data_IF_553350365290
#
_entry.id   IF_553350365290
#
_cell.length_a   1.000
_cell.length_b   1.000
_cell.length_c   1.000
_cell.angle_alpha   90.00
_cell.angle_beta   90.00
_cell.angle_gamma   90.00
#
_symmetry.space_group_name_H-M   'P 1'
#
loop_
_entity.id
_entity.type
_entity.pdbx_description
1 polymer ?
#
# COMPACT_ATOMS: atom_id res chain seq x y z
N UNK A 1 9.45 64.98 25.30
CA UNK A 1 10.70 66.12 24.83
C UNK A 1 11.83 64.85 24.34
N UNK A 2 11.95 66.01 23.10
CA UNK A 2 13.05 65.42 22.43
C UNK A 2 13.13 64.44 21.55
N UNK A 3 13.33 64.52 20.14
CA UNK A 3 13.56 64.71 19.05
C UNK A 3 14.05 63.88 18.16
N UNK A 4 13.18 63.49 17.15
CA UNK A 4 13.53 63.30 15.67
C UNK A 4 14.90 63.84 15.27
N UNK A 5 15.47 63.11 14.64
CA UNK A 5 15.57 63.57 12.92
C UNK A 5 15.77 62.19 12.06
N UNK A 6 14.95 62.54 10.80
CA UNK A 6 14.96 62.02 9.53
C UNK A 6 16.34 62.15 8.90
N UNK A 7 17.31 61.48 8.69
CA UNK A 7 17.57 61.23 7.38
C UNK A 7 17.55 59.95 6.13
N UNK A 8 17.11 60.57 5.29
CA UNK A 8 16.86 60.35 4.07
C UNK A 8 18.03 60.31 3.38
N UNK A 9 18.43 58.96 2.99
CA UNK A 9 19.73 58.40 1.83
C UNK A 9 19.56 57.87 0.69
N UNK A 10 18.94 58.74 -0.71
CA UNK A 10 19.09 58.02 -1.75
C UNK A 10 20.05 57.44 -2.21
N UNK A 11 19.69 56.53 -2.72
CA UNK A 11 20.87 55.22 -2.77
C UNK A 11 20.02 55.45 -4.49
N UNK A 12 21.24 56.34 -5.49
CA UNK A 12 21.55 55.97 -6.95
C UNK A 12 21.76 54.80 -7.18
N UNK A 13 20.69 54.04 -8.07
CA UNK A 13 21.45 52.70 -8.93
C UNK A 13 22.81 53.06 -9.22
N UNK A 14 23.74 52.14 -8.78
CA UNK A 14 25.46 51.92 -9.92
C UNK A 14 24.78 50.43 -10.58
N UNK A 15 24.63 50.38 -11.82
CA UNK A 15 24.80 48.88 -12.87
C UNK A 15 25.86 48.19 -12.28
N UNK A 16 26.19 47.37 -11.82
CA UNK A 16 27.32 46.76 -11.55
C UNK A 16 27.98 46.25 -12.96
N UNK A 17 29.42 46.82 -13.39
CA UNK A 17 29.54 45.78 -14.44
C UNK A 17 29.74 44.52 -14.75
N UNK A 18 29.37 43.74 -15.56
CA UNK A 18 29.53 42.37 -15.80
C UNK A 18 31.17 41.96 -15.77
N UNK A 19 31.14 41.18 -14.38
CA UNK A 19 32.53 40.59 -14.15
C UNK A 19 33.29 40.09 -15.46
N UNK A 20 33.87 40.48 -16.13
CA UNK A 20 35.61 40.11 -16.59
C UNK A 20 36.56 40.16 -15.68
N UNK A 21 36.71 38.17 -15.31
CA UNK A 21 37.64 38.24 -14.57
C UNK A 21 38.93 38.38 -14.97
N UNK A 22 39.86 38.99 -14.55
CA UNK A 22 40.98 39.70 -14.65
C UNK A 22 41.88 38.56 -14.22
N UNK A 23 42.64 37.81 -14.32
CA UNK A 23 43.64 36.71 -13.33
C UNK A 23 44.77 37.66 -13.73
N UNK A 24 45.45 38.16 -12.55
CA UNK A 24 46.81 38.56 -12.72
C UNK A 24 47.72 37.77 -12.63
N UNK A 25 48.50 37.67 -13.76
CA UNK A 25 50.08 37.16 -13.93
C UNK A 25 50.44 36.17 -12.55
N UNK A 26 50.23 34.91 -13.41
CA UNK A 26 51.12 33.61 -13.00
C UNK A 26 52.32 33.89 -12.53
N UNK A 27 52.89 34.27 -11.78
CA UNK A 27 54.47 34.17 -11.19
C UNK A 27 54.58 32.19 -11.24
N UNK A 28 55.83 31.82 -11.43
CA UNK A 28 56.65 30.29 -12.21
C UNK A 28 56.45 30.12 -10.48
N UNK A 29 55.12 29.30 -9.80
CA UNK A 29 54.98 28.34 -8.72
C UNK A 29 53.79 27.66 -9.38
N UNK A 30 53.66 26.52 -10.01
CA UNK A 30 53.01 25.13 -10.17
C UNK A 30 51.16 25.64 -9.86
N UNK A 31 50.50 26.76 -10.36
CA UNK A 31 49.51 27.67 -10.29
C UNK A 31 48.54 26.51 -11.35
N UNK A 32 48.02 25.89 -11.34
CA UNK A 32 47.11 25.20 -12.86
C UNK A 32 46.35 26.53 -12.75
N UNK A 33 45.65 26.78 -14.10
CA UNK A 33 44.71 27.77 -14.74
C UNK A 33 43.27 26.96 -14.38
N UNK A 34 42.79 27.06 -13.92
CA UNK A 34 41.19 26.06 -13.93
C UNK A 34 40.48 27.11 -14.48
N UNK A 35 40.06 26.58 -15.77
CA UNK A 35 38.69 27.47 -16.75
C UNK A 35 37.46 25.88 -16.59
N UNK A 36 36.65 26.77 -16.86
CA UNK A 36 35.04 26.12 -16.95
C UNK A 36 34.96 25.90 -18.81
N UNK A 37 34.45 24.56 -19.11
CA UNK A 37 33.84 24.40 -20.84
C UNK A 37 33.14 26.04 -20.79
N UNK A 38 33.68 26.10 -21.93
CA UNK A 38 32.67 27.79 -22.39
C UNK A 38 33.06 29.02 -22.15
N UNK A 39 34.06 28.73 -20.65
CA UNK A 39 34.33 30.20 -20.08
C UNK A 39 35.47 30.83 -20.50
N UNK A 40 35.81 32.15 -20.79
CA UNK A 40 37.11 32.71 -21.33
C UNK A 40 37.59 33.10 -20.11
N UNK A 41 38.86 33.10 -20.14
CA UNK A 41 39.58 34.30 -19.12
C UNK A 41 40.38 35.11 -20.56
N UNK A 42 41.03 35.90 -19.86
CA UNK A 42 42.19 37.38 -20.03
C UNK A 42 43.36 37.11 -18.91
N UNK A 43 44.50 36.78 -20.45
CA UNK A 43 45.72 36.36 -19.50
C UNK A 43 46.57 37.35 -19.96
N UNK A 44 47.42 38.14 -18.93
CA UNK A 44 48.31 39.22 -19.17
C UNK A 44 49.83 38.41 -18.85
N UNK A 45 50.64 38.30 -20.20
CA UNK A 45 51.76 37.59 -20.10
C UNK A 45 52.88 38.51 -19.56
N UNK A 46 54.09 38.05 -18.72
CA UNK A 46 55.00 38.73 -17.80
C UNK A 46 55.32 39.75 -18.94
N UNK A 47 56.17 39.45 -19.91
CA UNK A 47 56.88 40.29 -20.73
C UNK A 47 55.90 40.13 -22.46
N UNK A 48 56.39 41.24 -23.14
CA UNK A 48 55.88 40.81 -24.53
C UNK A 48 56.37 39.51 -25.46
N UNK A 49 55.36 39.22 -25.91
CA UNK A 49 55.34 37.82 -26.56
C UNK A 49 55.22 38.40 -28.02
N UNK A 50 55.33 37.04 -29.14
CA UNK A 50 55.57 36.86 -30.68
C UNK A 50 54.37 36.11 -31.06
N UNK A 51 54.54 34.61 -30.20
CA UNK A 51 53.96 33.47 -30.43
C UNK A 51 53.52 32.53 -29.03
N UNK A 52 52.04 32.20 -29.48
CA UNK A 52 51.58 31.54 -27.93
C UNK A 52 50.81 30.52 -28.86
N UNK A 53 51.48 29.33 -28.35
CA UNK A 53 51.46 27.68 -28.79
C UNK A 53 50.05 27.29 -27.37
N UNK A 54 49.17 26.42 -28.48
CA UNK A 54 48.73 25.47 -26.97
C UNK A 54 49.02 23.83 -27.64
N UNK A 55 49.11 23.19 -26.73
CA UNK A 55 49.56 22.20 -26.85
C UNK A 55 48.43 21.08 -27.05
N UNK A 56 47.40 21.51 -27.02
CA UNK A 56 45.91 20.77 -27.50
C UNK A 56 45.21 22.00 -27.48
N UNK A 57 44.84 22.31 -28.99
CA UNK A 57 43.63 22.86 -29.22
C UNK A 57 42.37 22.46 -28.88
N UNK A 58 41.60 21.39 -28.86
CA UNK A 58 41.03 20.81 -28.54
C UNK A 58 40.27 21.28 -27.42
N UNK A 59 41.09 21.33 -26.31
CA UNK A 59 41.55 20.99 -24.89
C UNK A 59 40.66 22.59 -24.43
N UNK A 60 41.62 23.85 -25.22
CA UNK A 60 41.53 25.00 -24.89
C UNK A 60 42.11 26.03 -26.28
N UNK A 61 41.81 27.08 -26.34
CA UNK A 61 42.13 27.82 -27.71
C UNK A 61 42.63 29.10 -27.00
N UNK A 62 43.52 29.84 -27.29
CA UNK A 62 44.43 30.77 -27.22
C UNK A 62 44.44 32.12 -28.41
N UNK A 63 44.18 33.24 -28.46
CA UNK A 63 44.07 34.28 -29.09
C UNK A 63 44.79 35.57 -28.61
N UNK A 64 45.73 36.13 -28.83
CA UNK A 64 46.44 37.45 -28.55
C UNK A 64 45.72 38.42 -28.69
N UNK A 65 45.44 39.32 -27.49
CA UNK A 65 44.51 40.60 -28.38
C UNK A 65 45.35 41.96 -28.15
N UNK A 66 46.98 41.67 -27.21
CA UNK A 66 48.07 42.61 -27.44
C UNK A 66 49.34 42.08 -27.56
N UNK A 67 50.74 42.63 -27.66
CA UNK A 67 51.69 42.18 -27.58
C UNK A 67 52.12 41.81 -26.08
N UNK A 68 51.09 41.75 -25.03
CA UNK A 68 50.67 41.08 -23.82
C UNK A 68 50.05 40.28 -22.98
N UNK A 69 48.79 40.84 -23.65
CA UNK A 69 47.85 39.86 -23.35
C UNK A 69 47.32 39.32 -24.66
N UNK A 70 46.16 38.02 -24.08
CA UNK A 70 46.39 37.04 -24.82
C UNK A 70 44.44 36.34 -24.06
N UNK A 71 44.02 35.94 -24.92
CA UNK A 71 42.02 35.22 -24.60
C UNK A 71 42.46 33.85 -24.54
N UNK A 72 41.92 33.23 -23.52
CA UNK A 72 42.01 31.79 -23.77
C UNK A 72 40.45 30.92 -23.27
N UNK A 73 40.00 30.25 -24.14
CA UNK A 73 38.52 30.06 -24.11
C UNK A 73 39.10 28.20 -24.13
N UNK A 74 38.16 27.94 -22.68
CA UNK A 74 38.08 26.34 -22.34
C UNK A 74 36.98 25.70 -23.35
N UNK A 75 37.30 24.52 -24.38
CA UNK A 75 36.83 24.21 -25.23
C UNK A 75 35.87 22.72 -25.09
N UNK A 76 37.19 21.93 -24.73
CA UNK A 76 36.70 20.54 -23.91
C UNK A 76 37.43 20.42 -22.74
N UNK A 77 36.73 19.23 -21.77
CA UNK A 77 37.31 19.03 -20.59
C UNK A 77 38.80 18.47 -20.98
N UNK A 78 39.72 18.66 -19.84
CA UNK A 78 41.23 17.82 -19.87
C UNK A 78 41.81 19.15 -19.47
N UNK A 79 43.25 18.43 -19.58
CA UNK A 79 44.51 19.08 -19.13
C UNK A 79 45.50 19.63 -20.31
N UNK A 80 45.68 20.54 -21.09
CA UNK A 80 46.82 21.54 -21.82
C UNK A 80 47.79 22.47 -21.18
N UNK A 81 48.51 22.52 -22.24
CA UNK A 81 49.61 23.88 -21.72
C UNK A 81 49.52 24.66 -22.70
N UNK A 82 49.74 26.02 -22.38
CA UNK A 82 49.67 27.23 -23.12
C UNK A 82 50.82 27.41 -23.04
N UNK A 83 52.16 27.49 -24.26
CA UNK A 83 53.81 27.93 -24.39
C UNK A 83 53.42 29.35 -25.01
N UNK A 84 54.00 30.11 -23.88
CA UNK A 84 53.98 32.22 -24.33
C UNK A 84 55.94 32.22 -25.07
N UNK A 85 56.14 32.39 -26.20
CA UNK A 85 57.21 32.53 -26.86
C UNK A 85 57.33 34.08 -27.18
N UNK A 86 58.82 34.44 -27.02
CA UNK A 86 59.43 35.90 -27.65
C UNK A 86 59.79 36.01 -28.72
N UNK A 87 60.05 37.07 -29.40
CA UNK A 87 60.43 37.57 -31.38
C UNK A 87 61.60 36.20 -31.61
N UNK A 88 62.25 36.19 -30.47
CA UNK A 88 63.88 35.56 -30.69
C UNK A 88 63.80 33.90 -30.61
N UNK A 89 62.23 33.41 -30.38
CA UNK A 89 61.85 31.79 -30.00
C UNK A 89 62.19 31.49 -28.70
N UNK A 90 62.37 32.16 -27.93
CA UNK A 90 63.14 31.38 -26.81
C UNK A 90 61.62 31.55 -25.58
N UNK A 91 61.43 30.78 -24.80
CA UNK A 91 60.38 30.30 -23.60
C UNK A 91 59.96 31.69 -23.02
N UNK A 92 59.02 32.34 -22.95
CA UNK A 92 59.12 33.56 -21.93
C UNK A 92 58.15 32.57 -20.49
N UNK A 93 57.03 32.04 -20.88
CA UNK A 93 56.15 31.18 -19.93
C UNK A 93 55.46 30.04 -20.45
N UNK A 94 55.21 28.96 -18.71
CA UNK A 94 54.40 28.14 -19.27
C UNK A 94 53.21 27.88 -18.72
N UNK A 95 52.23 27.89 -18.99
CA UNK A 95 51.06 27.74 -18.28
C UNK A 95 49.79 26.57 -18.29
N UNK A 96 49.85 25.96 -17.47
CA UNK A 96 49.31 24.57 -17.49
C UNK A 96 47.77 25.16 -17.28
N UNK A 97 46.48 24.55 -17.87
CA UNK A 97 45.24 24.98 -17.90
C UNK A 97 44.52 23.32 -17.73
N UNK A 98 43.77 23.66 -16.86
CA UNK A 98 42.74 22.70 -16.66
C UNK A 98 41.61 23.28 -17.40
N UNK A 99 40.82 22.52 -17.71
CA UNK A 99 39.48 22.73 -18.07
C UNK A 99 38.63 21.65 -17.90
N UNK A 100 37.85 22.07 -16.67
CA UNK A 100 36.81 21.62 -15.91
C UNK A 100 35.25 21.27 -16.80
N UNK A 101 34.00 20.41 -16.26
CA UNK A 101 33.08 20.36 -16.17
C UNK A 101 32.61 21.69 -15.74
N UNK A 102 31.56 22.74 -16.27
CA UNK A 102 30.89 23.41 -15.63
C UNK A 102 29.57 22.80 -14.86
N UNK A 103 29.75 23.01 -13.42
CA UNK A 103 28.80 21.56 -12.65
C UNK A 103 28.17 23.02 -12.18
N UNK A 104 27.82 23.69 -12.27
CA UNK A 104 27.23 24.94 -11.25
C UNK A 104 25.74 25.22 -11.51
N UNK A 105 25.59 25.34 -12.82
CA UNK A 105 23.99 25.28 -13.47
C UNK A 105 23.37 23.54 -12.93
N UNK A 106 24.15 22.54 -13.50
CA UNK A 106 23.21 21.29 -13.22
C UNK A 106 22.66 20.82 -11.34
N UNK A 107 23.88 21.66 -10.47
CA UNK A 107 23.63 21.95 -9.12
C UNK A 107 22.77 22.70 -9.09
N UNK A 108 22.30 23.94 -9.52
CA UNK A 108 21.46 24.40 -9.34
C UNK A 108 19.84 23.91 -9.72
N UNK A 109 19.95 23.23 -10.77
CA UNK A 109 18.69 23.27 -11.56
C UNK A 109 18.32 21.70 -10.48
N UNK A 110 19.27 20.91 -10.00
CA UNK A 110 18.42 19.81 -9.26
C UNK A 110 18.38 20.26 -7.81
N UNK A 111 19.11 21.45 -7.28
CA UNK A 111 18.58 22.01 -6.05
C UNK A 111 17.07 22.68 -6.56
N UNK A 112 16.94 23.49 -7.12
CA UNK A 112 15.66 23.85 -8.07
C UNK A 112 14.10 22.46 -7.97
N UNK A 113 14.52 21.77 -8.68
CA UNK A 113 13.72 21.23 -8.96
C UNK A 113 13.53 19.32 -8.25
N UNK A 114 14.27 19.54 -7.44
CA UNK A 114 14.27 18.05 -6.23
C UNK A 114 14.65 18.64 -4.87
N UNK A 115 13.95 19.72 -4.75
CA UNK A 115 14.30 20.55 -3.19
C UNK A 115 14.33 19.67 -1.97
N UNK A 116 15.47 19.28 -1.09
CA UNK A 116 15.47 18.53 -0.29
C UNK A 116 16.33 16.68 -0.29
N UNK A 117 16.73 16.72 -1.78
CA UNK A 117 17.20 15.96 -1.47
C UNK A 117 19.19 15.73 -1.59
N UNK A 118 19.61 15.13 -0.91
CA UNK A 118 20.88 14.88 -0.94
C UNK A 118 21.49 14.70 -2.29
N UNK A 119 21.63 15.29 -3.22
CA UNK A 119 22.71 14.84 -4.19
C UNK A 119 24.01 15.95 -4.61
N UNK A 120 25.29 15.31 -4.39
CA UNK A 120 26.34 15.54 -4.79
C UNK A 120 26.79 15.22 -6.29
N UNK A 121 27.11 16.51 -7.06
CA UNK A 121 27.23 16.34 -8.46
C UNK A 121 29.23 16.24 -8.43
N UNK A 122 29.88 15.11 -8.99
CA UNK A 122 31.48 15.27 -9.16
C UNK A 122 31.73 15.41 -10.94
N UNK A 123 32.57 16.05 -11.29
CA UNK A 123 33.25 15.42 -12.25
C UNK A 123 33.93 14.62 -12.57
N UNK A 124 33.75 13.52 -13.61
CA UNK A 124 35.09 12.09 -13.63
C UNK A 124 35.32 12.45 -14.76
N UNK A 125 36.45 12.69 -15.22
CA UNK A 125 37.07 13.26 -16.42
C UNK A 125 36.00 13.79 -17.55
N UNK A 126 35.39 13.38 -18.72
CA UNK A 126 34.58 14.20 -19.74
C UNK A 126 33.38 13.53 -19.23
N UNK A 127 32.58 13.30 -17.87
CA UNK A 127 31.80 12.82 -17.25
C UNK A 127 31.22 13.10 -16.38
N UNK A 128 29.97 12.93 -15.24
CA UNK A 128 29.48 13.40 -14.53
C UNK A 128 28.80 11.38 -13.47
N UNK A 129 29.57 11.95 -12.35
CA UNK A 129 29.19 10.99 -11.20
C UNK A 129 28.28 11.76 -10.30
N UNK A 130 27.22 11.12 -10.07
CA UNK A 130 26.13 11.43 -8.86
C UNK A 130 26.14 10.67 -7.66
N UNK A 131 26.32 11.27 -6.63
CA UNK A 131 26.72 10.60 -5.57
C UNK A 131 25.11 11.01 -4.13
N UNK A 132 25.18 10.44 -3.68
CA UNK A 132 24.32 11.18 -2.12
C UNK A 132 22.79 9.68 -2.06
N UNK A 133 22.07 10.68 -1.26
CA UNK A 133 20.90 9.35 -0.58
C UNK A 133 19.83 10.65 -1.08
N UNK A 134 19.06 9.85 -2.49
CA UNK A 134 17.34 10.31 -2.66
C UNK A 134 16.76 9.59 -1.82
N UNK A 135 15.28 10.42 -1.81
CA UNK A 135 14.02 9.50 -1.20
C UNK A 135 13.11 8.80 -1.61
N UNK A 136 13.52 8.93 -3.29
CA UNK A 136 12.43 7.87 -3.97
C UNK A 136 13.46 7.73 -5.41
N UNK A 137 13.29 6.19 -5.73
CA UNK A 137 13.66 5.78 -7.02
C UNK A 137 12.65 7.19 -8.71
N UNK A 138 12.14 7.71 -8.27
CA UNK A 138 11.67 8.75 -9.09
C UNK A 138 12.34 10.04 -9.23
N UNK A 139 13.03 10.48 -8.00
CA UNK A 139 14.17 11.48 -7.84
C UNK A 139 15.29 11.19 -8.24
N UNK A 140 15.73 9.56 -7.98
CA UNK A 140 16.92 9.31 -8.60
C UNK A 140 17.17 8.93 -10.09
N UNK A 141 15.80 9.13 -10.94
CA UNK A 141 15.54 8.73 -12.27
C UNK A 141 15.67 10.58 -12.96
N UNK A 142 14.60 11.55 -12.17
CA UNK A 142 14.91 12.69 -12.65
C UNK A 142 16.21 13.83 -12.48
N UNK A 143 16.60 13.13 -11.55
CA UNK A 143 18.01 13.73 -11.17
C UNK A 143 18.93 12.91 -12.73
N UNK A 144 18.98 11.52 -12.57
CA UNK A 144 19.56 11.40 -14.15
C UNK A 144 19.10 12.08 -15.54
N UNK A 145 17.77 12.02 -15.80
CA UNK A 145 17.44 13.09 -16.85
C UNK A 145 18.07 14.32 -17.09
N UNK A 146 18.20 14.89 -15.70
CA UNK A 146 18.75 16.12 -15.71
C UNK A 146 20.23 16.12 -16.02
N UNK A 147 20.98 15.29 -15.71
CA UNK A 147 22.44 14.85 -15.66
C UNK A 147 22.60 14.93 -17.20
N UNK A 148 22.23 13.59 -17.64
CA UNK A 148 22.27 13.49 -19.06
C UNK A 148 21.81 14.77 -20.48
N UNK A 149 21.19 15.31 -19.98
CA UNK A 149 21.02 16.63 -20.38
C UNK A 149 22.06 17.65 -20.53
N UNK A 150 22.98 17.58 -19.84
CA UNK A 150 24.40 18.35 -19.58
C UNK A 150 25.35 17.68 -20.55
N UNK A 151 25.59 16.24 -19.86
CA UNK A 151 26.74 15.67 -20.37
C UNK A 151 25.97 14.01 -20.96
N UNK A 152 25.63 14.16 -22.22
CA UNK A 152 24.80 12.89 -23.07
C UNK A 152 26.00 11.85 -22.93
N UNK A 153 25.39 10.73 -22.54
CA UNK A 153 25.81 9.43 -22.22
C UNK A 153 27.05 9.01 -21.31
N UNK A 154 27.30 10.24 -20.57
CA UNK A 154 28.53 10.66 -19.95
C UNK A 154 28.22 10.68 -18.28
N UNK A 155 27.04 10.01 -17.58
CA UNK A 155 26.32 9.64 -16.16
C UNK A 155 26.81 8.76 -16.08
N UNK A 156 27.32 8.83 -14.79
CA UNK A 156 27.35 7.68 -13.93
C UNK A 156 26.52 7.67 -12.74
N UNK A 157 25.40 6.87 -12.18
CA UNK A 157 24.78 7.22 -11.40
C UNK A 157 25.27 6.07 -9.83
N UNK A 158 25.66 7.00 -9.08
CA UNK A 158 26.41 6.09 -7.35
C UNK A 158 24.80 6.40 -6.23
N UNK A 159 24.00 7.36 -6.80
CA UNK A 159 22.70 7.81 -5.65
C UNK A 159 22.17 6.44 -4.78
N UNK A 160 21.93 6.77 -3.85
CA UNK A 160 21.53 5.53 -3.04
C UNK A 160 20.23 5.99 -2.19
N UNK A 161 18.79 4.74 -2.66
CA UNK A 161 17.87 5.44 -2.03
C UNK A 161 17.62 5.02 -0.66
N UNK A 162 17.55 6.49 0.02
CA UNK A 162 17.70 6.24 1.51
C UNK A 162 17.28 5.25 2.59
N UNK A 163 15.89 5.12 2.29
CA UNK A 163 15.05 4.24 2.84
C UNK A 163 13.88 3.72 2.46
N UNK A 164 14.24 2.41 2.06
CA UNK A 164 12.95 1.78 1.68
C UNK A 164 11.51 1.67 2.13
N UNK A 165 11.10 2.81 1.45
CA UNK A 165 9.79 2.96 2.46
C UNK A 165 8.76 1.38 2.15
N UNK A 166 8.31 1.04 4.05
CA UNK A 166 7.19 0.30 3.97
C UNK A 166 5.90 0.75 4.22
N UNK A 167 5.37 -0.15 3.82
CA UNK A 167 3.84 0.33 3.98
C UNK A 167 3.03 -1.08 4.49
N UNK A 168 2.67 -0.49 6.04
CA UNK A 168 1.21 -1.56 6.86
C UNK A 168 0.33 -1.25 6.26
N UNK A 169 -0.38 -2.84 5.36
CA UNK A 169 -1.74 -2.61 5.01
C UNK A 169 -2.58 -3.34 6.41
N UNK A 170 -3.61 -2.93 6.81
CA UNK A 170 -4.68 -3.69 7.74
C UNK A 170 -5.79 -3.26 6.82
N UNK A 171 -6.15 -4.90 6.65
CA UNK A 171 -7.39 -4.94 6.25
C UNK A 171 -8.33 -5.40 7.07
N UNK A 172 -9.99 -5.27 6.99
CA UNK A 172 -10.79 -5.61 8.27
C UNK A 172 -12.01 -5.81 7.06
N UNK A 173 -12.83 -7.43 7.07
CA UNK A 173 -13.68 -7.64 6.92
C UNK A 173 -14.95 -7.85 8.31
N UNK A 174 -15.67 -6.55 8.39
CA UNK A 174 -16.95 -7.07 8.86
C UNK A 174 -18.11 -7.55 8.21
N UNK A 175 -18.54 -8.61 8.77
CA UNK A 175 -19.40 -9.06 8.07
C UNK A 175 -21.06 -9.39 9.39
N UNK A 176 -21.91 -8.93 9.37
CA UNK A 176 -22.98 -9.01 10.27
C UNK A 176 -24.55 -9.33 9.25
N UNK A 177 -24.91 -10.47 9.66
CA UNK A 177 -25.76 -11.58 9.64
C UNK A 177 -26.85 -11.39 9.94
N UNK A 178 -27.71 -11.42 10.58
CA UNK A 178 -29.41 -11.16 10.82
C UNK A 178 -30.06 -12.00 10.32
N UNK A 179 -30.83 -12.92 10.83
CA UNK A 179 -31.77 -14.32 10.73
C UNK A 179 -33.02 -13.86 11.51
N UNK A 180 -34.02 -13.85 11.06
CA UNK A 180 -35.40 -13.73 11.92
C UNK A 180 -36.60 -15.07 11.20
N UNK A 181 -37.37 -15.69 11.50
CA UNK A 181 -37.60 -16.68 11.33
C UNK A 181 -39.21 -16.87 12.63
N UNK A 182 -40.16 -16.35 11.94
CA UNK A 182 -41.40 -16.37 12.60
C UNK A 182 -42.35 -17.39 12.35
N UNK A 183 -42.68 -18.52 12.59
CA UNK A 183 -43.79 -19.39 12.36
C UNK A 183 -44.84 -19.77 13.37
N UNK A 184 -46.06 -19.44 12.91
CA UNK A 184 -47.42 -19.98 13.25
C UNK A 184 -48.31 -21.13 12.74
N UNK A 185 -48.19 -21.95 13.57
CA UNK A 185 -49.14 -23.11 12.80
C UNK A 185 -50.64 -23.58 13.69
N UNK A 186 -51.89 -24.18 13.28
CA UNK A 186 -52.16 -24.71 13.85
C UNK A 186 -52.83 -25.87 13.23
N UNK A 187 -52.36 -26.84 13.92
CA UNK A 187 -53.52 -28.43 13.47
C UNK A 187 -54.56 -28.52 14.32
N UNK A 188 -55.33 -29.12 13.04
CA UNK A 188 -56.76 -30.17 13.55
C UNK A 188 -57.38 -31.23 13.52
N UNK A 189 -57.21 -31.77 14.26
CA UNK A 189 -57.89 -33.38 14.36
C UNK A 189 -59.05 -33.40 14.95
N UNK A 190 -60.37 -33.88 14.08
CA UNK A 190 -61.40 -34.62 14.69
C UNK A 190 -61.43 -35.98 14.06
N UNK A 191 -61.71 -36.54 15.12
CA UNK A 191 -62.05 -38.09 15.51
C UNK A 191 -63.43 -38.31 16.19
N UNK A 192 -64.77 -38.39 15.59
CA UNK A 192 -65.76 -39.00 15.52
C UNK A 192 -66.20 -40.53 15.04
N UNK A 193 -66.50 -41.36 16.16
CA UNK A 193 -66.71 -42.65 15.72
C UNK A 193 -65.71 -42.90 14.20
N UNK A 194 -66.43 -43.23 13.35
CA UNK A 194 -65.60 -44.35 12.09
C UNK A 194 -64.96 -43.10 11.24
N UNK A 195 -65.75 -41.71 11.34
CA UNK A 195 -64.97 -40.89 10.39
C UNK A 195 -63.74 -39.76 11.48
N UNK A 196 -62.55 -39.70 11.02
CA UNK A 196 -61.41 -38.92 10.60
C UNK A 196 -61.20 -37.87 10.20
N UNK A 197 -61.24 -36.70 10.45
CA UNK A 197 -60.67 -35.45 9.41
C UNK A 197 -59.60 -34.84 10.37
N UNK A 198 -58.23 -35.03 9.49
CA UNK A 198 -57.15 -34.20 9.85
C UNK A 198 -57.02 -33.05 8.95
N UNK A 199 -56.85 -32.00 9.54
CA UNK A 199 -56.26 -30.93 8.68
C UNK A 199 -55.07 -30.63 9.48
N UNK A 200 -54.39 -31.16 8.69
CA UNK A 200 -52.77 -30.84 9.35
C UNK A 200 -52.30 -29.81 8.38
N UNK A 201 -52.71 -28.18 9.58
CA UNK A 201 -52.33 -27.07 8.25
C UNK A 201 -50.72 -26.68 8.28
N UNK A 202 -50.19 -28.21 7.91
CA UNK A 202 -48.52 -28.20 7.77
C UNK A 202 -47.94 -27.44 9.36
N UNK A 203 -47.56 -28.60 10.34
CA UNK A 203 -46.43 -28.33 10.88
C UNK A 203 -45.60 -28.09 10.48
N UNK A 204 -44.55 -27.29 10.12
CA UNK A 204 -43.28 -27.40 9.59
C UNK A 204 -42.16 -27.60 10.89
N UNK A 205 -42.22 -28.56 10.32
CA UNK A 205 -41.02 -29.65 11.24
C UNK A 205 -39.70 -29.55 11.33
N UNK A 206 -39.18 -28.99 12.61
CA UNK A 206 -37.72 -29.06 12.65
C UNK A 206 -36.86 -28.52 13.67
N UNK A 207 -37.37 -27.38 14.69
CA UNK A 207 -37.27 -26.22 15.45
C UNK A 207 -37.56 -27.08 16.79
N UNK A 208 -36.91 -27.09 17.86
CA UNK A 208 -36.59 -27.03 18.78
C UNK A 208 -37.94 -26.45 20.05
N UNK A 209 -37.85 -25.26 19.79
CA UNK A 209 -38.83 -24.18 20.54
C UNK A 209 -40.44 -24.38 20.06
N UNK A 210 -41.37 -24.94 20.62
CA UNK A 210 -42.42 -24.74 20.24
C UNK A 210 -43.33 -24.50 21.34
N UNK A 211 -44.50 -23.27 21.57
CA UNK A 211 -45.35 -23.29 21.82
C UNK A 211 -46.87 -24.26 21.53
N UNK A 212 -47.32 -25.81 22.27
CA UNK A 212 -47.74 -26.47 22.10
C UNK A 212 -49.03 -26.56 22.71
N UNK A 213 -50.41 -25.59 22.48
CA UNK A 213 -50.87 -25.97 23.44
C UNK A 213 -52.16 -27.23 22.62
N UNK A 214 -52.75 -28.13 23.24
CA UNK A 214 -53.23 -29.15 22.74
C UNK A 214 -54.86 -29.29 23.29
N UNK A 215 -55.81 -29.16 22.97
CA UNK A 215 -57.06 -29.03 23.71
C UNK A 215 -57.78 -30.67 23.35
N UNK A 216 -57.69 -31.40 24.21
CA UNK A 216 -58.32 -32.49 23.91
C UNK A 216 -59.59 -32.79 24.49
N UNK A 217 -60.78 -33.58 24.02
CA UNK A 217 -61.99 -33.87 24.20
C UNK A 217 -62.82 -33.24 24.47
N UNK A 218 -63.69 -32.91 23.53
CA UNK A 218 -65.09 -31.85 23.75
C UNK A 218 -66.44 -32.65 23.41
N UNK A 219 -66.99 -33.33 24.54
CA UNK A 219 -68.13 -33.91 24.57
C UNK A 219 -67.64 -35.84 24.51
N UNK A 220 -68.31 -35.87 23.32
CA UNK A 220 -68.34 -37.24 22.74
C UNK A 220 -67.03 -37.26 22.01
N UNK A 221 -66.51 -36.59 21.10
CA UNK A 221 -65.86 -36.60 20.17
C UNK A 221 -64.13 -35.88 20.39
N UNK A 222 -63.40 -36.53 19.90
CA UNK A 222 -62.02 -36.37 20.21
C UNK A 222 -61.77 -34.94 19.34
N UNK A 223 -61.43 -33.75 19.59
CA UNK A 223 -61.01 -32.97 18.84
C UNK A 223 -59.77 -32.22 19.74
N UNK A 224 -58.58 -32.75 18.76
CA UNK A 224 -57.14 -31.65 18.85
C UNK A 224 -57.12 -30.92 18.26
N UNK A 225 -56.70 -29.64 19.10
CA UNK A 225 -56.30 -28.79 18.43
C UNK A 225 -55.06 -28.49 18.44
N UNK A 226 -54.70 -28.34 18.04
CA UNK A 226 -52.54 -28.67 18.31
C UNK A 226 -52.55 -26.67 17.58
N UNK A 227 -51.85 -25.54 18.49
CA UNK A 227 -51.35 -24.80 18.48
C UNK A 227 -49.47 -24.45 18.57
N UNK A 228 -49.21 -24.15 17.33
CA UNK A 228 -47.67 -24.35 17.77
C UNK A 228 -47.04 -22.79 17.05
N UNK A 229 -46.28 -22.10 17.71
CA UNK A 229 -45.54 -20.65 17.77
C UNK A 229 -44.05 -20.62 17.94
N UNK A 230 -43.99 -20.17 17.14
CA UNK A 230 -41.76 -20.35 17.01
C UNK A 230 -41.40 -18.99 17.19
N UNK A 231 -40.73 -17.74 17.45
CA UNK A 231 -40.09 -16.67 17.22
C UNK A 231 -38.59 -17.46 17.10
N UNK A 232 -37.95 -17.18 16.36
CA UNK A 232 -36.25 -17.23 16.43
C UNK A 232 -35.82 -15.81 16.09
N UNK A 233 -34.51 -15.19 17.04
CA UNK A 233 -33.74 -14.36 16.38
C UNK A 233 -32.60 -14.19 16.41
N UNK A 234 -31.32 -14.80 15.20
CA UNK A 234 -30.03 -14.82 15.90
C UNK A 234 -29.40 -13.48 14.55
N UNK A 235 -28.46 -13.23 15.29
CA UNK A 235 -27.62 -12.41 14.84
C UNK A 235 -25.81 -13.06 15.27
N UNK A 236 -25.36 -12.72 13.61
CA UNK A 236 -24.08 -13.02 13.80
C UNK A 236 -22.91 -12.26 13.65
N UNK A 237 -21.84 -11.84 13.65
CA UNK A 237 -20.92 -10.66 13.15
C UNK A 237 -19.64 -11.30 13.46
N UNK A 238 -19.20 -11.72 12.19
CA UNK A 238 -17.48 -11.96 12.06
C UNK A 238 -16.94 -10.61 11.88
N UNK A 239 -15.53 -10.96 12.10
CA UNK A 239 -14.25 -9.84 12.12
C UNK A 239 -12.78 -10.78 11.81
N UNK A 240 -12.67 -9.81 10.61
CA UNK A 240 -11.24 -10.81 10.75
C UNK A 240 -10.21 -9.22 10.02
N UNK A 241 -9.41 -9.47 10.60
CA UNK A 241 -8.36 -8.34 10.48
C UNK A 241 -7.18 -8.85 10.14
N UNK A 242 -6.72 -9.39 8.98
CA UNK A 242 -5.07 -9.62 8.39
C UNK A 242 -4.52 -7.90 8.57
N UNK A 243 -3.13 -8.34 8.87
CA UNK A 243 -2.40 -6.90 8.48
C UNK A 243 -0.90 -7.75 8.16
N UNK A 244 -0.16 -6.95 7.27
CA UNK A 244 0.96 -7.30 6.41
C UNK A 244 1.69 -6.20 6.22
N UNK A 245 3.06 -6.13 6.16
CA UNK A 245 4.40 -5.44 5.40
C UNK A 245 4.85 -5.66 4.55
N UNK A 246 4.69 -4.40 3.35
CA UNK A 246 5.59 -4.58 2.21
C UNK A 246 6.58 -3.50 1.83
N UNK A 247 7.57 -3.44 1.41
CA UNK A 247 8.37 -2.95 0.54
C UNK A 247 7.86 -2.01 -0.67
N UNK A 248 7.98 -0.45 -0.66
CA UNK A 248 7.34 0.13 -1.98
C UNK A 248 7.87 -0.84 -3.10
N UNK A 249 6.95 -1.10 -4.27
CA UNK A 249 7.51 -1.95 -5.40
C UNK A 249 6.77 -3.35 -5.21
N UNK A 250 7.19 -3.65 -3.96
CA UNK A 250 7.11 -5.21 -3.95
C UNK A 250 5.93 -6.21 -3.46
N UNK A 251 5.83 -7.24 -3.79
CA UNK A 251 4.38 -7.85 -3.40
C UNK A 251 4.49 -8.66 -2.34
N UNK A 252 3.91 -8.79 -1.26
CA UNK A 252 3.68 -9.46 -0.58
C UNK A 252 2.62 -10.09 -0.03
N UNK A 253 2.73 -11.49 -0.04
CA UNK A 253 1.39 -12.24 0.57
C UNK A 253 1.43 -13.06 1.77
N UNK A 254 0.30 -12.87 2.48
CA UNK A 254 -0.09 -13.46 4.26
C UNK A 254 -1.03 -15.05 4.06
N UNK A 255 -1.02 -15.95 4.42
CA UNK A 255 -2.22 -17.21 4.22
C UNK A 255 -2.44 -17.56 6.15
N UNK A 256 -3.62 -17.17 6.64
CA UNK A 256 -4.01 -17.85 7.80
C UNK A 256 -4.53 -18.44 8.04
N UNK A 257 -4.31 -19.74 7.63
CA UNK A 257 -5.83 -21.24 7.37
C UNK A 257 -5.13 -21.90 7.38
N UNK A 258 -5.73 -23.06 6.89
CA UNK A 258 -5.14 -24.60 6.76
C UNK A 258 -5.95 -25.25 4.97
N UNK A 259 -5.27 -26.09 4.91
CA UNK A 259 -5.87 -26.86 3.36
C UNK A 259 -7.10 -28.15 3.99
N UNK A 260 -7.96 -28.27 2.93
CA UNK A 260 -8.62 -29.40 3.13
C UNK A 260 -8.40 -30.41 1.40
N UNK A 261 -8.50 -31.93 2.21
CA UNK A 261 -7.91 -32.38 0.95
C UNK A 261 -9.73 -32.64 -0.19
N UNK A 262 -9.54 -32.30 -1.71
CA UNK A 262 -10.97 -32.68 -2.50
C UNK A 262 -10.22 -33.81 -3.11
N UNK A 263 -10.96 -34.91 -3.06
CA UNK A 263 -10.69 -36.10 -4.40
C UNK A 263 -10.97 -35.92 -5.80
N UNK A 264 -10.45 -35.66 -6.41
CA UNK A 264 -10.15 -35.14 -7.74
C UNK A 264 -10.45 -37.15 -8.35
N UNK A 265 -10.38 -37.18 -9.67
CA UNK A 265 -11.24 -38.53 -10.29
C UNK A 265 -9.67 -38.65 -11.19
N UNK A 266 -9.00 -39.92 -10.85
CA UNK A 266 -7.12 -40.04 -11.53
C UNK A 266 -7.59 -40.13 -12.86
N UNK A 267 -6.72 -39.73 -13.98
CA UNK A 267 -6.16 -40.24 -15.39
C UNK A 267 -6.32 -42.10 -15.34
N UNK A 268 -7.48 -42.86 -15.69
CA UNK A 268 -7.79 -44.38 -15.44
C UNK A 268 -7.92 -45.15 -14.38
N UNK A 269 -8.88 -46.09 -14.63
CA UNK A 269 -8.67 -47.40 -13.48
C UNK A 269 -8.63 -46.91 -12.41
N UNK A 270 -10.23 -45.70 -11.92
CA UNK A 270 -10.65 -45.74 -10.15
C UNK A 270 -9.75 -45.34 -9.38
N UNK A 271 -8.81 -44.98 -9.73
CA UNK A 271 -7.83 -44.35 -8.61
C UNK A 271 -8.45 -43.08 -8.71
N UNK A 272 -8.62 -42.31 -6.95
CA UNK A 272 -8.65 -41.07 -6.69
C UNK A 272 -7.29 -40.54 -6.23
N UNK A 273 -7.04 -39.29 -6.51
CA UNK A 273 -6.67 -38.45 -6.31
C UNK A 273 -6.93 -37.41 -5.30
N UNK A 274 -6.16 -37.15 -4.66
CA UNK A 274 -6.16 -36.13 -3.50
C UNK A 274 -5.48 -34.69 -3.75
N UNK A 275 -6.29 -33.86 -4.10
CA UNK A 275 -5.87 -32.15 -4.23
C UNK A 275 -6.79 -31.78 -2.99
N UNK A 276 -5.30 -30.97 -2.48
CA UNK A 276 -5.62 -29.99 -1.44
C UNK A 276 -6.01 -28.57 -1.65
N UNK A 277 -6.77 -27.88 -1.17
CA UNK A 277 -7.22 -26.65 -1.51
C UNK A 277 -6.73 -26.05 0.22
N UNK A 278 -6.48 -24.51 -0.37
CA UNK A 278 -6.53 -23.52 1.12
C UNK A 278 -7.69 -22.96 1.25
N UNK A 279 -7.84 -22.94 2.29
CA UNK A 279 -8.93 -22.11 2.83
C UNK A 279 -8.09 -20.65 4.14
N UNK A 280 -9.27 -19.87 4.65
CA UNK A 280 -8.46 -19.13 5.42
C UNK A 280 -9.07 -18.01 5.54
N UNK A 281 -8.14 -17.31 5.77
CA UNK A 281 -7.72 -15.20 5.73
C UNK A 281 -6.44 -15.04 4.76
N UNK A 282 -6.77 -14.49 3.47
CA UNK A 282 -5.35 -14.50 2.67
C UNK A 282 -5.38 -12.85 2.58
N UNK A 283 -4.43 -12.26 2.27
CA UNK A 283 -3.90 -10.96 1.86
C UNK A 283 -2.82 -11.04 0.52
N UNK A 284 -2.84 -10.44 -0.47
CA UNK A 284 -1.51 -9.91 -0.90
C UNK A 284 -1.91 -8.51 -1.52
N UNK A 285 -0.88 -8.09 -1.88
CA UNK A 285 -0.87 -6.51 -1.66
C UNK A 285 0.68 -6.42 -2.25
N UNK A 286 0.56 -5.59 -3.30
CA UNK A 286 1.43 -4.31 -4.11
C UNK A 286 1.47 -2.44 -3.32
N UNK A 287 2.06 -2.47 -2.55
CA UNK A 287 2.17 -0.52 -2.64
C UNK A 287 3.22 0.11 -3.33
N UNK A 288 3.10 1.17 -3.67
CA UNK A 288 4.00 1.74 -3.93
C UNK A 288 3.81 3.17 -3.78
N UNK A 289 4.75 3.67 -2.63
CA UNK A 289 4.57 5.22 -2.44
C UNK A 289 4.93 6.00 -3.40
N UNK A 290 3.86 6.81 -3.62
CA UNK A 290 4.28 8.26 -4.50
C UNK A 290 4.35 9.28 -3.37
N UNK A 291 4.90 10.58 -3.73
CA UNK A 291 5.10 11.95 -3.37
C UNK A 291 3.64 12.11 -2.36
N UNK A 292 4.08 13.16 -1.42
CA UNK A 292 3.41 13.55 -0.43
C UNK A 292 2.56 12.13 0.47
N UNK A 293 3.40 11.23 0.71
CA UNK A 293 2.42 10.30 1.42
C UNK A 293 1.58 9.53 0.97
N UNK A 294 1.05 9.79 -0.07
CA UNK A 294 0.01 9.19 -1.06
C UNK A 294 0.51 7.27 -1.16
N UNK A 295 0.05 6.67 -1.19
CA UNK A 295 0.31 4.92 -1.48
C UNK A 295 -0.68 4.82 -3.08
N UNK A 296 -0.32 4.44 -4.01
CA UNK A 296 -0.99 3.43 -4.49
C UNK A 296 -0.96 1.92 -3.97
N UNK A 297 -1.86 1.36 -3.87
CA UNK A 297 -2.54 0.02 -3.21
C UNK A 297 -2.50 -0.94 -4.98
N UNK A 298 -2.43 -2.51 -5.31
CA UNK A 298 -3.33 -3.46 -5.78
C UNK A 298 -3.01 -4.16 -4.45
N UNK A 299 -4.46 -4.28 -4.11
CA UNK A 299 -4.80 -5.21 -3.25
C UNK A 299 -6.19 -6.50 -3.32
N UNK A 300 -5.48 -7.65 -2.74
CA UNK A 300 -6.11 -8.90 -2.99
C UNK A 300 -6.52 -9.35 -2.01
N UNK A 301 -7.26 -9.29 -1.08
CA UNK A 301 -7.89 -9.85 0.63
C UNK A 301 -9.10 -10.60 -0.02
N UNK A 302 -8.82 -12.09 0.78
CA UNK A 302 -9.52 -13.05 0.92
C UNK A 302 -10.10 -13.60 2.14
N UNK A 303 -11.39 -14.16 2.44
CA UNK A 303 -11.43 -14.87 3.52
C UNK A 303 -12.35 -15.78 3.28
N UNK A 304 -11.80 -16.83 3.44
CA UNK A 304 -12.38 -18.44 3.20
C UNK A 304 -12.53 -19.21 4.29
N UNK A 305 -13.83 -19.81 3.97
CA UNK A 305 -14.11 -21.00 5.64
C UNK A 305 -14.77 -22.06 4.76
N UNK A 306 -14.97 -23.09 5.77
CA UNK A 306 -15.62 -24.34 5.21
C UNK A 306 -16.58 -24.22 5.28
N UNK A 307 -17.94 -24.95 4.56
CA UNK A 307 -19.35 -25.09 4.82
C UNK A 307 -19.81 -26.34 4.57
N UNK A 308 -20.38 -26.67 5.76
CA UNK A 308 -20.65 -28.25 6.10
C UNK A 308 -21.61 -27.96 5.99
N UNK A 309 -22.80 -27.21 6.23
CA UNK A 309 -23.92 -27.09 5.37
C UNK A 309 -24.43 -27.16 3.94
N UNK A 310 -23.83 -26.74 3.24
CA UNK A 310 -23.90 -27.35 1.35
C UNK A 310 -22.59 -27.95 1.38
N UNK A 311 -22.62 -28.86 1.84
CA UNK A 311 -21.33 -30.40 1.77
C UNK A 311 -22.42 -31.39 0.68
N UNK A 312 -21.32 -32.13 -0.30
CA UNK A 312 -21.43 -32.42 -1.01
C UNK A 312 -21.23 -33.95 -0.70
N UNK A 313 -22.23 -35.03 -0.69
CA UNK A 313 -21.47 -36.67 -0.58
C UNK A 313 -21.48 -37.27 -1.75
N UNK A 314 -20.15 -37.85 -2.21
CA UNK A 314 -20.10 -38.80 -3.42
C UNK A 314 -19.40 -39.82 -2.53
N UNK A 315 -19.22 -41.50 -3.16
CA UNK A 315 -18.76 -42.28 -2.83
C UNK A 315 -18.32 -42.46 -1.47
N UNK A 316 -19.28 -41.96 -0.53
CA UNK A 316 -18.86 -42.28 0.98
C UNK A 316 -17.98 -41.38 1.45
N UNK A 317 -17.42 -40.40 0.77
CA UNK A 317 -16.72 -38.97 1.00
C UNK A 317 -17.80 -38.19 1.53
N UNK A 318 -17.71 -37.18 2.37
CA UNK A 318 -18.50 -35.74 2.62
C UNK A 318 -17.24 -35.01 1.97
N UNK A 319 -17.51 -34.19 1.24
CA UNK A 319 -16.66 -33.09 0.65
C UNK A 319 -17.58 -31.18 0.95
N UNK A 320 -17.05 -30.92 1.70
CA UNK A 320 -17.51 -29.45 2.31
C UNK A 320 -17.20 -28.58 1.33
N UNK A 321 -18.53 -27.15 1.08
CA UNK A 321 -18.33 -26.45 0.21
C UNK A 321 -17.48 -25.42 0.50
N UNK A 322 -16.93 -24.26 0.15
CA UNK A 322 -16.07 -23.36 0.66
C UNK A 322 -16.69 -22.43 0.21
N UNK A 323 -16.87 -21.53 1.34
CA UNK A 323 -17.78 -20.07 1.34
C UNK A 323 -16.68 -19.00 1.09
N UNK A 324 -16.68 -18.21 -0.11
CA UNK A 324 -15.58 -17.39 -0.40
C UNK A 324 -16.07 -16.08 -0.48
N UNK A 325 -15.01 -14.95 0.03
CA UNK A 325 -15.42 -13.53 0.20
C UNK A 325 -13.69 -12.88 -0.53
N UNK A 326 -13.81 -12.34 -1.45
CA UNK A 326 -12.52 -12.33 -2.33
C UNK A 326 -12.86 -10.81 -2.52
N UNK A 327 -12.10 -9.27 -2.60
CA UNK A 327 -11.80 -8.56 -3.87
C UNK A 327 -10.56 -8.37 -4.35
N UNK A 328 -10.34 -7.82 -5.57
CA UNK A 328 -9.78 -7.33 -6.27
C UNK A 328 -9.37 -6.30 -7.17
N UNK A 329 -8.35 -5.16 -6.29
CA UNK A 329 -8.73 -3.80 -6.60
C UNK A 329 -7.49 -2.36 -6.83
N UNK A 330 -7.55 -2.03 -7.33
CA UNK A 330 -6.42 -0.88 -7.49
C UNK A 330 -7.08 0.44 -6.64
N UNK A 331 -6.56 0.96 -5.60
CA UNK A 331 -7.00 2.22 -4.81
C UNK A 331 -5.46 3.12 -4.38
N UNK A 332 -5.58 4.52 -4.36
CA UNK A 332 -4.79 5.18 -4.21
C UNK A 332 -5.20 5.89 -3.02
N UNK A 333 -4.40 6.07 -1.59
CA UNK A 333 -4.82 6.14 -0.56
C UNK A 333 -3.67 7.23 0.24
N UNK A 334 -4.14 7.87 1.18
CA UNK A 334 -2.91 8.57 1.91
C UNK A 334 -2.74 8.05 2.55
N UNK A 335 -1.49 7.99 3.73
CA UNK A 335 -0.90 7.27 5.27
C UNK A 335 -1.67 7.45 6.14
N UNK A 336 -2.96 5.93 6.65
CA UNK A 336 -4.05 6.21 7.78
C UNK A 336 -5.39 6.62 6.95
N UNK A 337 -5.39 6.88 6.08
CA UNK A 337 -6.72 7.06 5.54
C UNK A 337 -7.21 5.32 5.08
N UNK A 338 -8.40 5.27 5.65
CA UNK A 338 -9.26 4.17 5.70
C UNK A 338 -10.40 4.44 4.44
N UNK A 339 -10.57 3.13 4.06
CA UNK A 339 -11.54 3.25 2.30
C UNK A 339 -12.04 2.57 2.35
N UNK A 340 -13.52 1.66 2.43
CA UNK A 340 -14.24 0.89 1.98
C UNK A 340 -13.82 0.30 0.57
N UNK A 341 -13.35 -0.81 -0.01
CA UNK A 341 -13.08 -1.44 -0.95
C UNK A 341 -14.78 -2.02 -1.68
N UNK A 342 -14.67 -2.83 -1.01
CA UNK A 342 -16.40 -3.52 -1.40
C UNK A 342 -16.93 -3.25 -0.30
N UNK A 343 -18.57 -4.28 -0.52
CA UNK A 343 -19.38 -3.96 0.36
C UNK A 343 -20.88 -4.47 -0.70
N UNK A 344 -21.79 -5.91 0.40
CA UNK A 344 -22.25 -6.36 0.33
C UNK A 344 -23.52 -6.03 1.00
N UNK A 345 -25.50 -5.78 0.39
CA UNK A 345 -25.85 -5.99 1.16
C UNK A 345 -26.59 -7.09 0.70
N UNK A 346 -27.44 -7.82 1.25
CA UNK A 346 -27.99 -8.96 0.40
C UNK A 346 -29.37 -9.31 1.83
N UNK A 347 -30.26 -9.11 1.14
CA UNK A 347 -31.64 -9.50 1.87
C UNK A 347 -32.57 -10.79 0.93
N UNK A 348 -33.21 -11.50 2.19
CA UNK A 348 -33.41 -12.30 1.39
C UNK A 348 -34.43 -12.55 2.62
N UNK A 349 -36.10 -12.77 2.18
CA UNK A 349 -37.16 -13.37 2.68
C UNK A 349 -38.33 -14.12 1.74
N UNK A 350 -39.00 -14.92 2.56
CA UNK A 350 -39.60 -16.40 2.33
C UNK A 350 -40.72 -16.28 3.17
N UNK A 351 -41.95 -16.01 2.44
CA UNK A 351 -43.16 -16.29 3.55
C UNK A 351 -43.99 -17.42 2.51
N UNK A 352 -44.19 -18.54 3.62
CA UNK A 352 -44.90 -19.67 2.96
C UNK A 352 -46.20 -19.55 3.95
N UNK A 353 -47.29 -20.20 3.13
CA UNK A 353 -48.45 -20.40 3.68
C UNK A 353 -49.19 -21.46 3.52
N UNK A 354 -49.69 -22.09 4.13
CA UNK A 354 -50.29 -23.76 3.88
C UNK A 354 -51.51 -23.40 4.75
N UNK A 355 -52.62 -23.55 3.64
CA UNK A 355 -54.30 -23.52 4.42
C UNK A 355 -55.12 -24.46 3.45
N UNK A 356 -55.92 -25.10 4.66
CA UNK A 356 -56.98 -25.83 4.12
C UNK A 356 -57.80 -24.86 3.15
N UNK A 357 -58.18 -25.46 1.69
CA UNK A 357 -58.87 -25.20 0.76
C UNK A 357 -60.06 -24.33 1.32
N UNK A 358 -60.70 -23.32 1.14
CA UNK A 358 -62.13 -22.49 1.31
C UNK A 358 -61.75 -21.78 2.96
N UNK A 359 -61.40 -22.72 3.92
CA UNK A 359 -61.79 -22.73 5.36
C UNK A 359 -60.26 -21.44 5.44
N UNK A 360 -59.15 -21.60 4.61
CA UNK A 360 -58.19 -20.64 5.17
C UNK A 360 -58.56 -19.55 4.67
N UNK A 361 -59.42 -19.13 3.68
CA UNK A 361 -59.54 -17.76 3.04
C UNK A 361 -61.06 -17.10 3.64
N UNK A 362 -61.58 -17.94 4.90
CA UNK A 362 -62.51 -17.26 5.31
C UNK A 362 -62.18 -15.74 6.32
N UNK A 363 -62.53 -14.25 6.39
CA UNK A 363 -62.25 -13.61 7.35
C UNK A 363 -62.10 -14.12 8.80
N UNK A 364 -61.70 -13.51 9.58
CA UNK A 364 -61.06 -13.91 10.99
C UNK A 364 -61.09 -15.58 11.66
N UNK A 365 -61.62 -16.44 11.37
CA UNK A 365 -61.72 -17.99 11.54
C UNK A 365 -60.42 -18.61 10.36
N UNK A 366 -60.54 -17.95 9.50
CA UNK A 366 -59.37 -18.97 8.22
C UNK A 366 -58.13 -18.71 9.09
N UNK A 367 -57.32 -17.91 10.18
CA UNK A 367 -56.51 -18.04 10.86
C UNK A 367 -56.39 -19.55 11.01
N UNK A 368 -57.02 -19.83 11.95
CA UNK A 368 -57.60 -21.27 12.62
C UNK A 368 -56.86 -22.73 11.53
N UNK A 369 -57.24 -22.36 10.21
CA UNK A 369 -57.40 -23.60 9.03
C UNK A 369 -55.67 -22.70 8.24
N UNK A 370 -54.72 -21.86 8.89
CA UNK A 370 -53.31 -21.92 8.12
C UNK A 370 -52.37 -21.70 8.95
N UNK A 371 -51.32 -22.46 8.33
CA UNK A 371 -49.80 -22.14 9.06
C UNK A 371 -48.99 -20.83 8.29
N UNK A 372 -48.50 -20.28 8.38
CA UNK A 372 -47.94 -19.11 7.92
C UNK A 372 -46.37 -19.05 8.76
N UNK A 373 -45.18 -19.33 7.68
CA UNK A 373 -43.41 -19.51 8.40
C UNK A 373 -43.50 -17.82 7.42
N UNK A 374 -42.94 -17.14 8.39
CA UNK A 374 -42.34 -15.51 7.78
C UNK A 374 -40.85 -16.17 8.03
N UNK A 375 -39.88 -16.09 7.29
CA UNK A 375 -38.22 -16.24 7.50
C UNK A 375 -37.43 -14.86 6.67
N UNK A 376 -36.84 -13.98 7.66
CA UNK A 376 -35.84 -12.90 6.46
C UNK A 376 -34.55 -13.27 7.31
N UNK A 377 -33.82 -13.33 6.14
CA UNK A 377 -31.96 -13.14 5.80
C UNK A 377 -31.51 -12.15 5.58
N UNK A 378 -30.29 -11.50 6.08
CA UNK A 378 -30.10 -9.83 5.85
C UNK A 378 -28.74 -10.43 6.20
N UNK A 379 -27.92 -9.95 4.97
CA UNK A 379 -26.31 -9.94 5.31
C UNK A 379 -26.15 -8.92 4.79
N UNK A 380 -25.07 -8.32 5.21
CA UNK A 380 -24.18 -6.81 5.15
C UNK A 380 -22.33 -7.65 5.35
N UNK A 381 -22.20 -7.06 4.24
CA UNK A 381 -20.35 -7.22 4.60
C UNK A 381 -19.68 -5.75 3.96
N UNK A 382 -18.67 -5.10 4.54
CA UNK A 382 -17.91 -4.62 3.62
C UNK A 382 -16.32 -5.01 4.06
N UNK A 383 -15.67 -4.15 3.79
CA UNK A 383 -14.19 -4.70 3.30
C UNK A 383 -13.29 -3.14 3.02
N UNK A 384 -12.91 -3.10 4.44
CA UNK A 384 -11.67 -1.55 4.48
C UNK A 384 -10.52 -2.01 4.77
N UNK A 385 -9.49 -0.78 4.32
CA UNK A 385 -8.54 -1.00 3.85
C UNK A 385 -8.07 0.20 4.60
N UNK A 386 -6.63 0.29 4.95
CA UNK A 386 -5.79 1.30 5.87
C UNK A 386 -4.28 0.93 5.48
N UNK A 387 -3.86 1.61 4.37
CA UNK A 387 -2.23 1.87 4.69
C UNK A 387 -1.71 2.71 5.64
N UNK A 388 -0.60 2.42 6.28
CA UNK A 388 0.49 3.36 6.69
C UNK A 388 2.16 2.76 6.72
N UNK A 389 2.43 4.54 7.03
CA UNK A 389 3.79 3.78 6.34
C UNK A 389 4.70 3.52 7.71
N UNK A 390 5.01 2.17 7.66
CA UNK A 390 6.15 1.90 9.03
C UNK A 390 7.36 2.25 8.87
N UNK A 391 7.84 2.13 10.07
CA UNK A 391 9.55 1.87 9.99
C UNK A 391 9.83 0.39 10.95
N UNK A 392 11.01 0.04 10.60
CA UNK A 392 11.58 -1.11 11.28
C UNK A 392 11.75 -0.42 12.79
N UNK A 393 11.20 -1.59 13.46
CA UNK A 393 11.55 -1.52 15.41
C UNK A 393 13.14 -1.85 15.58
N UNK A 394 13.81 -0.56 16.38
CA UNK A 394 14.69 -0.46 16.60
C UNK A 394 15.46 -1.94 17.28
N UNK A 395 14.57 -2.91 18.22
CA UNK A 395 15.23 -4.32 18.62
C UNK A 395 13.82 -4.96 18.91
N UNK A 396 13.60 -6.27 18.97
CA UNK A 396 12.95 -7.31 19.38
C UNK A 396 11.92 -6.57 20.55
N UNK A 397 12.51 -6.06 21.50
CA UNK A 397 11.65 -5.52 22.58
C UNK A 397 10.72 -4.54 22.31
N UNK A 398 11.06 -3.99 21.24
CA UNK A 398 9.95 -2.36 21.17
C UNK A 398 9.20 -3.46 20.34
N UNK A 399 8.97 -4.57 20.32
CA UNK A 399 7.46 -4.89 19.68
C UNK A 399 6.56 -5.99 20.24
N UNK A 400 5.33 -5.08 20.82
CA UNK A 400 4.98 -6.28 21.98
C UNK A 400 4.25 -7.26 21.04
N UNK A 401 4.15 -8.68 21.80
CA UNK A 401 3.41 -10.09 21.20
C UNK A 401 3.01 -10.44 21.97
N UNK A 402 1.65 -11.14 21.81
CA UNK A 402 0.25 -11.89 22.19
C UNK A 402 0.94 -12.72 23.78
N UNK A 403 2.21 -12.56 23.77
CA UNK A 403 2.95 -13.68 24.91
C UNK A 403 3.40 -12.77 25.61
N UNK A 404 3.22 -11.54 26.31
CA UNK A 404 3.90 -10.43 26.99
C UNK A 404 3.08 -10.13 28.05
N UNK A 405 1.90 -10.79 27.96
CA UNK A 405 0.82 -10.15 28.77
C UNK A 405 0.12 -12.01 29.47
N UNK A 406 0.94 -12.52 28.87
CA UNK A 406 0.65 -14.07 29.41
C UNK A 406 1.59 -14.74 30.37
N UNK A 407 0.85 -14.88 31.75
CA UNK A 407 1.56 -15.22 33.19
C UNK A 407 1.10 -16.71 33.49
N UNK A 408 2.00 -17.46 33.63
CA UNK A 408 1.52 -18.81 33.80
C UNK A 408 1.12 -19.30 34.89
N UNK A 409 -0.47 -19.77 35.47
CA UNK A 409 -0.63 -19.76 36.39
C UNK A 409 -0.28 -21.00 37.12
N UNK A 410 0.52 -20.19 38.40
CA UNK A 410 1.68 -21.10 39.31
C UNK A 410 0.87 -22.58 39.16
N UNK A 411 0.96 -23.78 40.07
CA UNK A 411 0.93 -25.01 40.07
C UNK A 411 -0.37 -24.74 41.63
N UNK A 412 -0.17 -24.07 42.22
CA UNK A 412 -0.77 -23.86 43.44
C UNK A 412 -2.39 -23.03 43.30
N UNK A 413 -1.89 -22.30 41.90
CA UNK A 413 -3.40 -21.64 41.51
C UNK A 413 -4.13 -22.16 40.37
N UNK A 414 -3.13 -23.10 39.89
CA UNK A 414 -4.27 -24.16 38.89
C UNK A 414 -4.68 -25.34 39.46
N UNK A 415 -4.32 -26.02 40.87
CA UNK A 415 -4.52 -27.03 41.59
C UNK A 415 -5.65 -26.88 42.87
N UNK A 416 -5.14 -25.65 43.43
CA UNK A 416 -6.66 -25.05 44.37
C UNK A 416 -7.37 -23.69 43.66
N UNK A 417 -7.25 -23.15 43.17
CA UNK A 417 -8.20 -22.05 42.48
C UNK A 417 -8.98 -22.31 41.45
N UNK A 418 -8.55 -23.48 40.67
CA UNK A 418 -8.76 -23.57 39.47
C UNK A 418 -8.78 -22.66 38.45
N UNK A 419 -7.62 -21.76 38.23
CA UNK A 419 -7.21 -20.57 37.40
C UNK A 419 -6.35 -21.69 36.48
N UNK A 420 -7.20 -21.80 35.14
CA UNK A 420 -6.53 -22.04 34.07
C UNK A 420 -5.78 -21.08 32.92
N UNK A 421 -6.27 -20.25 33.37
CA UNK A 421 -5.59 -19.13 32.35
C UNK A 421 -5.34 -17.56 33.24
N UNK A 422 -4.30 -16.76 33.04
CA UNK A 422 -3.91 -15.71 33.72
C UNK A 422 -4.83 -14.47 33.26
N UNK A 423 -5.35 -13.06 33.67
CA UNK A 423 -6.31 -12.24 33.03
C UNK A 423 -5.41 -11.82 31.67
N UNK A 424 -6.48 -12.38 30.92
CA UNK A 424 -6.26 -11.66 29.13
C UNK A 424 -7.04 -10.30 29.52
N UNK A 425 -5.70 -9.26 29.87
CA UNK A 425 -6.32 -7.63 29.79
C UNK A 425 -5.97 -7.55 28.28
N UNK A 426 -7.23 -7.08 27.73
CA UNK A 426 -7.88 -6.45 26.39
C UNK A 426 -6.15 -5.82 26.02
N UNK A 427 -6.17 -6.45 24.80
CA UNK A 427 -5.39 -6.02 24.21
C UNK A 427 -6.10 -5.39 22.42
N UNK A 428 -7.03 -4.30 22.60
CA UNK A 428 -8.09 -4.20 21.61
C UNK A 428 -8.38 -2.69 21.57
#
# INVERSE_FOLDING_TARGET
MRYLIASLLLISGLAAPANAWTVRSASADDETLLLERGRSAVIEASAPFATLVVADPNIADAMATSDRSFFLRGAEPGHTTVLIYDESGDLIELIDVQVALGLDALRGDLEALLPGEEISVHAVHDGIFLDGQVTTAEAADLAMKLAERHVPNGVANGMRIGTSEQVLLEVRFVEASRQAVKEFGIGNSIVSGDFTALSDGGTFSGLAARTVATVTNVGTENIDLTLSALEDKGVLRTLARPNLVALSGDTASFLAGGEFPVPVAGDGDGNVSISFRKFGVSLEFTPTVLGDGLVNLKVTPEVSALDTANSIRSDGFEIPALSVRRADTAVELRDGQAFAIAGLLQNSYANDIAQTPWLGNVPVIGALFSSKRYQRNETELVIIITPRLVQPAPSVDAIRTPLDHFTEPTETQLMLENKTIGDFNELY
#
